data_IF_642387522750
#
_entry.id   IF_642387522750
#
_cell.length_a   1.000
_cell.length_b   1.000
_cell.length_c   1.000
_cell.angle_alpha   90.00
_cell.angle_beta   90.00
_cell.angle_gamma   90.00
#
_symmetry.space_group_name_H-M   'P 1'
#
loop_
_entity.id
_entity.type
_entity.pdbx_description
1 polymer ?
#
# COMPACT_ATOMS: atom_id res chain seq x y z
N UNK A 1 -11.16 -0.53 -9.12
CA UNK A 1 -10.25 -0.85 -7.36
C UNK A 1 -9.66 0.47 -6.96
N UNK A 2 -9.26 0.53 -5.84
CA UNK A 2 -8.73 1.42 -5.15
C UNK A 2 -7.59 1.51 -4.44
N UNK A 3 -6.58 2.49 -4.78
CA UNK A 3 -4.93 2.27 -4.15
C UNK A 3 -4.86 3.48 -2.98
N UNK A 4 -4.90 2.84 -1.93
CA UNK A 4 -4.65 3.62 -0.73
C UNK A 4 -3.17 3.50 -0.83
N UNK A 5 -2.66 5.18 -1.32
CA UNK A 5 -1.37 5.60 -1.44
C UNK A 5 -0.88 6.25 -0.10
N UNK A 6 -0.15 5.71 1.12
CA UNK A 6 0.43 5.80 2.08
C UNK A 6 1.73 6.43 1.99
N UNK A 7 2.04 7.58 0.97
CA UNK A 7 3.23 7.80 0.40
C UNK A 7 3.04 9.38 -0.20
N UNK A 8 4.14 9.81 -0.59
CA UNK A 8 3.74 11.09 -1.47
C UNK A 8 2.93 10.81 -2.70
N UNK A 9 2.13 11.89 -3.20
CA UNK A 9 1.52 11.58 -4.36
C UNK A 9 2.26 10.69 -5.24
N UNK A 10 1.60 10.30 -6.63
CA UNK A 10 1.95 9.36 -7.19
C UNK A 10 1.84 10.50 -8.44
N UNK A 11 3.32 10.55 -9.34
CA UNK A 11 3.60 11.20 -10.10
C UNK A 11 3.03 10.68 -11.76
N UNK A 12 2.75 11.50 -12.64
CA UNK A 12 1.99 11.12 -13.47
C UNK A 12 2.62 10.15 -14.58
N UNK A 13 3.98 9.56 -14.42
CA UNK A 13 4.88 8.46 -15.15
C UNK A 13 4.74 7.33 -13.99
N UNK A 14 4.20 7.47 -12.72
CA UNK A 14 4.26 6.30 -12.11
C UNK A 14 2.49 5.06 -12.25
N UNK A 15 1.98 6.68 -12.28
CA UNK A 15 -0.06 6.41 -12.83
C UNK A 15 0.45 5.92 -14.23
N UNK A 16 1.30 6.28 -14.91
CA UNK A 16 1.17 5.38 -16.34
C UNK A 16 1.87 3.87 -16.01
N UNK A 17 2.65 3.90 -15.44
CA UNK A 17 3.11 2.75 -15.16
C UNK A 17 2.60 1.53 -14.67
N UNK A 18 1.82 1.98 -13.64
CA UNK A 18 0.68 1.29 -12.86
C UNK A 18 -0.31 1.12 -13.96
N UNK A 19 -0.96 1.61 -14.87
CA UNK A 19 -2.14 1.17 -15.52
C UNK A 19 -1.46 0.49 -16.51
N UNK A 20 -0.14 0.22 -16.85
CA UNK A 20 0.69 -0.70 -17.63
C UNK A 20 0.03 -2.47 -16.94
N UNK A 21 0.70 -2.05 -15.74
CA UNK A 21 0.38 -3.47 -14.79
C UNK A 21 -0.63 -3.65 -14.33
N UNK A 22 -1.60 -2.84 -14.64
CA UNK A 22 -3.03 -3.20 -14.01
C UNK A 22 -4.22 -3.18 -15.40
N UNK A 23 -3.60 -2.52 -16.31
CA UNK A 23 -4.91 -2.47 -17.09
C UNK A 23 -5.64 -1.50 -17.78
N UNK A 24 -5.58 -0.58 -16.31
CA UNK A 24 -6.21 0.75 -15.66
C UNK A 24 -6.17 1.65 -14.59
N UNK A 25 -6.39 2.71 -14.82
CA UNK A 25 -5.82 3.65 -13.53
C UNK A 25 -7.08 3.63 -12.72
N UNK A 26 -6.91 2.80 -11.22
CA UNK A 26 -6.98 2.88 -10.19
C UNK A 26 -7.60 3.67 -9.33
N UNK A 27 -8.76 4.09 -8.86
CA UNK A 27 -9.12 5.30 -7.93
C UNK A 27 -8.01 5.73 -7.20
N UNK A 28 -7.20 6.89 -7.04
CA UNK A 28 -6.08 6.64 -6.16
C UNK A 28 -6.04 7.50 -5.20
N UNK A 29 -6.21 7.12 -3.76
CA UNK A 29 -6.59 7.85 -2.55
C UNK A 29 -5.29 8.10 -1.79
N UNK A 30 -5.19 9.48 -1.93
CA UNK A 30 -3.70 9.77 -0.75
C UNK A 30 -4.53 10.18 0.36
N UNK A 31 -3.26 9.51 1.59
CA UNK A 31 -4.08 8.89 3.00
C UNK A 31 -2.69 9.62 3.63
N UNK A 32 -2.90 11.02 4.36
CA UNK A 32 -1.88 11.53 5.18
C UNK A 32 -1.03 10.30 6.12
N UNK A 33 0.36 10.50 6.17
CA UNK A 33 0.86 9.57 6.68
C UNK A 33 1.89 10.02 7.94
N UNK A 34 1.66 11.24 8.30
CA UNK A 34 2.19 11.99 9.57
C UNK A 34 1.29 11.07 10.90
N UNK A 35 1.93 9.84 11.13
CA UNK A 35 1.70 9.33 12.51
C UNK A 35 2.49 10.21 13.72
N UNK A 36 2.00 10.34 14.88
CA UNK A 36 2.41 10.77 16.25
C UNK A 36 3.33 9.69 16.38
N UNK A 37 4.56 9.60 16.66
CA UNK A 37 5.73 8.50 17.36
C UNK A 37 6.17 8.12 18.79
N UNK A 38 5.00 9.28 19.04
CA UNK A 38 5.13 9.49 21.04
C UNK A 38 3.72 8.38 21.29
N UNK A 39 2.71 7.79 20.54
CA UNK A 39 2.11 7.08 20.78
C UNK A 39 2.26 5.62 20.69
N UNK A 40 1.47 4.48 20.80
CA UNK A 40 1.80 2.89 20.69
C UNK A 40 1.50 2.62 18.98
N UNK A 41 2.35 2.23 18.54
CA UNK A 41 2.17 1.97 17.15
C UNK A 41 1.06 1.57 16.51
N UNK A 42 0.45 0.58 17.13
CA UNK A 42 -0.91 0.06 17.16
C UNK A 42 -1.90 0.77 16.84
N UNK A 43 -1.91 1.51 17.80
CA UNK A 43 -3.17 3.27 17.90
C UNK A 43 -2.63 3.80 16.54
N UNK A 44 -1.53 4.67 16.29
CA UNK A 44 -1.08 5.22 14.78
C UNK A 44 -1.40 4.31 13.65
N UNK A 45 -1.33 2.76 13.74
CA UNK A 45 -1.98 2.22 12.44
C UNK A 45 -3.47 2.17 12.36
N UNK A 46 -3.98 1.69 13.54
CA UNK A 46 -5.67 1.97 13.25
C UNK A 46 -5.69 3.36 12.72
N UNK A 47 -5.33 4.65 13.43
CA UNK A 47 -5.61 5.64 13.08
C UNK A 47 -5.18 6.03 11.73
N UNK A 48 -4.24 5.75 11.26
CA UNK A 48 -3.76 5.66 9.12
C UNK A 48 -4.95 4.71 8.67
N UNK A 49 -5.39 4.00 9.16
CA UNK A 49 -6.13 3.02 8.40
C UNK A 49 -7.73 3.38 8.32
N UNK A 50 -8.57 4.22 9.39
CA UNK A 50 -9.37 4.87 9.27
C UNK A 50 -9.04 6.20 8.62
N UNK A 51 -8.47 6.85 8.14
CA UNK A 51 -7.86 8.21 7.55
C UNK A 51 -7.98 7.43 6.19
N UNK A 52 -7.96 6.56 5.41
CA UNK A 52 -8.65 5.68 4.28
C UNK A 52 -10.22 6.26 3.84
N UNK A 53 -11.02 6.04 4.95
CA UNK A 53 -12.10 6.74 4.87
C UNK A 53 -13.21 5.71 4.16
N UNK A 54 -12.87 4.49 4.15
CA UNK A 54 -13.28 3.29 3.66
C UNK A 54 -14.18 2.99 5.41
N UNK A 55 -16.25 2.78 4.78
CA UNK A 55 -16.92 1.69 5.45
C UNK A 55 -16.39 0.22 6.06
N UNK A 56 -16.96 -0.26 6.78
CA UNK A 56 -16.86 -1.56 7.04
C UNK A 56 -17.33 -2.63 5.98
N UNK A 57 -17.90 -2.24 4.68
CA UNK A 57 -18.81 -3.00 3.81
C UNK A 57 -17.72 -2.80 2.92
N UNK A 58 -16.94 -1.66 2.50
CA UNK A 58 -16.17 -1.32 1.49
C UNK A 58 -14.72 -1.88 1.81
N UNK A 59 -14.52 -2.27 3.07
CA UNK A 59 -13.32 -2.55 3.63
C UNK A 59 -13.28 -4.06 3.00
N UNK A 60 -14.31 -4.86 3.22
CA UNK A 60 -14.54 -6.52 2.66
C UNK A 60 -14.59 -6.34 1.45
N UNK A 61 -15.54 -5.49 0.69
CA UNK A 61 -15.76 -5.46 -0.71
C UNK A 61 -15.06 -5.05 -2.07
N UNK A 62 -14.52 -4.18 -1.25
CA UNK A 62 -13.65 -3.17 -3.01
C UNK A 62 -12.44 -3.77 -2.74
N UNK A 63 -12.57 -3.72 -4.43
CA UNK A 63 -10.34 -4.12 -4.58
C UNK A 63 -9.61 -3.47 -4.22
N UNK A 64 -8.64 -3.58 -2.97
CA UNK A 64 -7.72 -2.95 -2.56
C UNK A 64 -6.25 -3.02 -3.31
N UNK A 65 -5.50 -1.80 -3.38
CA UNK A 65 -4.03 -1.64 -3.80
C UNK A 65 -3.26 -1.06 -2.77
N UNK A 66 -2.47 -1.53 -1.57
CA UNK A 66 -1.32 -0.49 -1.23
C UNK A 66 -0.42 0.23 -1.89
N UNK A 67 -0.18 1.25 -1.41
CA UNK A 67 1.43 1.67 -1.42
C UNK A 67 1.81 2.03 -0.14
N UNK A 68 2.64 1.42 0.17
CA UNK A 68 2.45 1.34 1.81
C UNK A 68 3.52 2.33 2.32
N UNK A 69 3.43 3.01 3.89
CA UNK A 69 4.57 4.04 4.32
C UNK A 69 5.94 3.46 3.96
N UNK A 70 6.51 4.55 4.01
CA UNK A 70 8.22 4.27 3.69
C UNK A 70 8.92 4.20 5.24
N UNK A 71 8.18 4.33 6.40
CA UNK A 71 9.07 3.69 7.19
C UNK A 71 8.35 2.27 8.05
N UNK A 72 9.47 1.60 8.13
CA UNK A 72 9.17 -0.12 7.76
C UNK A 72 8.36 -0.51 9.19
N UNK A 73 8.59 -0.39 10.19
CA UNK A 73 8.07 -0.41 11.31
C UNK A 73 6.12 -0.36 11.29
N UNK A 74 6.02 0.68 10.89
CA UNK A 74 4.35 1.10 10.20
C UNK A 74 3.84 0.57 9.49
N UNK A 75 4.26 0.58 8.35
CA UNK A 75 4.36 -0.48 7.45
C UNK A 75 3.57 -1.68 7.25
N UNK A 76 4.53 -2.65 8.39
CA UNK A 76 4.23 -3.76 8.73
C UNK A 76 3.07 -3.83 9.58
N UNK A 77 2.85 -2.73 10.58
CA UNK A 77 1.65 -3.04 11.28
C UNK A 77 0.84 -2.19 10.53
N UNK A 78 0.87 -1.55 9.64
CA UNK A 78 -0.23 -0.90 8.81
C UNK A 78 -1.03 -2.31 7.84
N UNK A 79 -0.08 -3.19 7.20
CA UNK A 79 -0.63 -4.00 6.94
C UNK A 79 -1.05 -5.61 7.09
N UNK A 80 -0.57 -5.41 8.88
CA UNK A 80 -1.24 -6.55 9.48
C UNK A 80 -2.59 -6.03 10.12
N UNK A 81 -2.97 -4.57 10.60
CA UNK A 81 -4.29 -4.08 10.61
C UNK A 81 -5.27 -4.02 9.78
N UNK A 82 -5.02 -3.82 8.11
CA UNK A 82 -5.44 -3.92 6.92
C UNK A 82 -5.62 -5.57 6.67
N UNK A 83 -4.82 -6.43 7.05
CA UNK A 83 -5.43 -8.00 6.68
C UNK A 83 -6.43 -8.18 7.61
N UNK A 84 -6.47 -7.87 9.13
CA UNK A 84 -7.73 -7.63 10.25
C UNK A 84 -8.81 -7.01 9.64
N UNK A 85 -9.04 -6.12 8.93
CA UNK A 85 -10.12 -5.41 8.49
C UNK A 85 -10.24 -6.69 6.75
N UNK A 86 -9.99 -6.47 5.89
CA UNK A 86 -10.18 -7.29 4.84
C UNK A 86 -9.83 -8.33 4.56
N UNK A 87 -9.64 -9.47 5.39
CA UNK A 87 -9.70 -11.13 5.64
C UNK A 87 -8.50 -11.64 4.70
N UNK A 88 -7.52 -10.78 3.97
CA UNK A 88 -6.64 -11.10 3.03
C UNK A 88 -4.97 -10.37 3.42
N UNK A 89 -4.58 -10.67 2.95
CA UNK A 89 -2.86 -9.72 2.40
C UNK A 89 -3.64 -8.95 1.40
N UNK A 90 -4.02 -7.66 1.38
CA UNK A 90 -3.76 -6.77 0.24
C UNK A 90 -2.33 -6.46 -0.81
N UNK A 91 -2.52 -6.74 -2.24
CA UNK A 91 -1.16 -6.48 -3.29
C UNK A 91 -0.34 -5.33 -2.61
N UNK A 92 0.36 -4.86 -2.33
CA UNK A 92 1.29 -3.45 -2.48
C UNK A 92 2.43 -3.41 -3.26
N UNK A 93 2.40 -1.83 -3.80
CA UNK A 93 3.32 -1.30 -4.72
C UNK A 93 4.78 -1.73 -3.91
N UNK A 94 5.60 -1.79 -5.22
CA UNK A 94 7.19 -1.72 -4.94
C UNK A 94 7.47 -0.54 -5.71
N UNK A 95 7.49 0.90 -5.03
CA UNK A 95 8.59 1.86 -5.20
C UNK A 95 10.05 1.58 -5.21
N UNK A 96 10.95 2.10 -6.23
CA UNK A 96 12.08 2.08 -6.39
C UNK A 96 13.06 3.01 -7.10
N UNK A 97 14.13 3.48 -6.82
CA UNK A 97 14.56 5.15 -7.57
C UNK A 97 15.25 4.05 -8.62
N UNK A 98 15.15 4.93 -9.96
CA UNK A 98 16.01 4.95 -10.96
C UNK A 98 17.13 4.92 -10.92
N UNK A 99 17.69 3.95 -11.43
CA UNK A 99 19.23 3.49 -11.52
C UNK A 99 19.89 4.62 -12.34
N UNK A 100 20.59 5.92 -11.93
CA UNK A 100 21.43 6.59 -12.54
C UNK A 100 20.61 7.85 -13.27
N UNK A 101 19.55 7.60 -12.62
CA UNK A 101 18.57 9.67 -12.40
C UNK A 101 19.23 10.62 -12.04
N UNK A 102 19.27 12.02 -12.84
CA UNK A 102 19.20 13.03 -12.34
C UNK A 102 18.13 14.17 -12.54
N UNK A 103 17.23 14.78 -11.85
CA UNK A 103 17.33 14.90 -10.62
C UNK A 103 16.67 12.96 -10.27
N UNK A 104 16.93 12.65 -8.77
CA UNK A 104 16.01 11.00 -8.45
C UNK A 104 15.02 11.05 -8.70
N UNK A 105 14.40 10.00 -9.51
CA UNK A 105 13.01 9.48 -9.63
C UNK A 105 13.17 8.29 -9.45
N UNK A 106 11.93 7.92 -9.29
CA UNK A 106 11.63 6.61 -8.57
C UNK A 106 10.14 5.69 -9.48
N UNK A 107 10.34 4.77 -9.71
CA UNK A 107 8.92 3.57 -10.55
C UNK A 107 8.43 2.85 -9.73
N UNK A 108 7.25 2.59 -10.42
CA UNK A 108 6.43 1.35 -9.78
C UNK A 108 7.03 0.30 -10.34
N UNK A 109 7.92 -0.32 -9.83
CA UNK A 109 8.65 -1.36 -9.84
C UNK A 109 8.06 -2.61 -10.41
N UNK A 110 7.13 -3.33 -8.86
CA UNK A 110 6.14 -4.06 -8.94
C UNK A 110 4.82 -4.00 -8.41
N UNK A 111 3.73 -5.13 -8.77
CA UNK A 111 2.73 -5.14 -7.73
C UNK A 111 3.20 -6.48 -6.62
N UNK A 112 3.13 -6.16 -6.05
CA UNK A 112 3.75 -7.61 -4.90
C UNK A 112 2.17 -8.40 -4.67
N UNK A 113 2.19 -9.70 -4.43
CA UNK A 113 0.65 -10.21 -4.25
C UNK A 113 1.59 -11.09 -2.79
N UNK A 114 1.32 -10.15 -1.79
CA UNK A 114 1.23 -10.48 -0.43
C UNK A 114 0.63 -11.81 -0.04
N UNK A 115 -0.75 -11.66 -0.42
CA UNK A 115 -0.92 -13.13 -0.42
C UNK A 115 -0.60 -14.27 -0.89
N UNK A 116 -0.27 -14.50 -2.08
CA UNK A 116 0.41 -15.34 -2.89
C UNK A 116 1.93 -15.74 -2.08
N UNK A 117 2.67 -15.20 -1.63
CA UNK A 117 3.56 -15.19 -1.20
C UNK A 117 4.01 -16.34 0.36
N UNK A 118 2.42 -15.90 1.22
CA UNK A 118 2.16 -16.19 2.44
C UNK A 118 1.71 -17.92 1.93
N UNK A 119 0.97 -17.58 0.79
CA UNK A 119 0.38 -19.43 0.60
C UNK A 119 1.55 -20.37 0.09
N UNK A 120 2.37 -19.57 -0.59
CA UNK A 120 3.33 -20.47 -1.28
C UNK A 120 4.52 -20.91 -0.32
N UNK A 121 4.48 -19.77 0.90
CA UNK A 121 5.42 -19.98 1.81
C UNK A 121 5.06 -21.13 3.09
N UNK A 122 3.40 -21.42 3.00
CA UNK A 122 2.82 -22.48 3.65
C UNK A 122 3.42 -23.83 2.95
N UNK A 123 3.46 -23.77 1.41
CA UNK A 123 3.48 -25.28 1.19
C UNK A 123 5.02 -25.88 1.18
N UNK A 124 6.31 -25.05 1.72
CA UNK A 124 7.38 -25.04 2.03
C UNK A 124 7.64 -25.58 3.68
N UNK A 125 6.85 -25.21 4.37
CA UNK A 125 6.77 -26.15 6.10
C UNK A 125 6.78 -27.61 6.19
#
# INVERSE_FOLDING_TARGET
MILLNYTHPLTEEQQTQLKTLLGEVPEIRNVATQIDRSVPTAQAVAALADNAQLTPEEWQTTPLLLNPPALAPVATALIAEIHGRTGYFVPTLNVRPIAGSLPPRYEIAEIVALQEIRDAARERR
#
